data_IF_999587286372
#
_entry.id   IF_999587286372
#
_cell.length_a   1.000
_cell.length_b   1.000
_cell.length_c   1.000
_cell.angle_alpha   90.00
_cell.angle_beta   90.00
_cell.angle_gamma   90.00
#
_symmetry.space_group_name_H-M   'P 1'
#
loop_
_entity.id
_entity.type
_entity.pdbx_description
1 polymer ?
#
# COMPACT_ATOMS: atom_id res chain seq x y z
N UNK A 1 2.80 -50.24 -24.25
CA UNK A 1 3.62 -50.14 -23.28
C UNK A 1 3.35 -49.08 -22.47
N UNK A 2 4.00 -49.48 -20.97
CA UNK A 2 3.88 -48.86 -19.87
C UNK A 2 5.34 -48.24 -19.40
N UNK A 3 5.17 -46.82 -18.99
CA UNK A 3 6.30 -46.68 -17.91
C UNK A 3 5.59 -45.04 -17.26
N UNK A 4 5.58 -45.55 -16.24
CA UNK A 4 5.53 -44.72 -14.78
C UNK A 4 7.11 -44.00 -14.76
N UNK A 5 7.01 -42.87 -14.22
CA UNK A 5 7.82 -42.23 -13.50
C UNK A 5 7.52 -41.33 -12.70
N UNK A 6 7.54 -41.85 -11.05
CA UNK A 6 7.48 -40.92 -9.73
C UNK A 6 8.13 -39.40 -9.53
N UNK A 7 7.52 -38.57 -8.54
CA UNK A 7 7.53 -37.37 -7.93
C UNK A 7 8.51 -37.38 -7.22
N UNK A 8 9.60 -36.67 -7.42
CA UNK A 8 10.71 -36.53 -6.37
C UNK A 8 12.14 -35.57 -6.68
N UNK A 9 11.54 -34.15 -6.57
CA UNK A 9 12.75 -33.24 -6.30
C UNK A 9 11.79 -31.83 -5.91
N UNK A 10 12.05 -32.02 -4.40
CA UNK A 10 11.90 -30.94 -4.00
C UNK A 10 12.60 -30.81 -2.43
N UNK A 11 14.16 -30.24 -2.40
CA UNK A 11 14.59 -30.17 -1.03
C UNK A 11 16.39 -29.55 -1.74
N UNK A 12 15.86 -28.18 -1.72
CA UNK A 12 17.13 -26.96 -1.66
C UNK A 12 17.41 -25.92 -1.18
N UNK A 13 17.23 -25.57 -0.54
CA UNK A 13 17.23 -24.23 0.10
C UNK A 13 18.08 -24.10 1.77
N UNK A 14 19.24 -23.75 1.25
CA UNK A 14 20.19 -23.41 2.70
C UNK A 14 19.82 -22.04 3.54
N UNK A 15 19.19 -22.35 4.51
CA UNK A 15 19.27 -21.39 5.57
C UNK A 15 20.27 -20.57 6.00
N UNK A 16 20.66 -19.19 5.68
CA UNK A 16 21.85 -18.67 6.21
C UNK A 16 21.78 -18.31 7.98
N UNK A 17 22.59 -19.48 8.27
CA UNK A 17 22.85 -18.77 10.18
C UNK A 17 24.00 -17.88 9.59
N UNK A 18 23.85 -16.66 10.60
CA UNK A 18 25.13 -15.93 10.73
C UNK A 18 25.73 -16.23 12.23
N UNK A 19 26.73 -16.84 12.16
CA UNK A 19 27.67 -16.92 13.10
C UNK A 19 28.55 -15.57 12.97
N UNK A 20 28.14 -14.98 14.47
CA UNK A 20 29.53 -14.20 15.10
C UNK A 20 30.04 -14.33 15.96
N UNK A 21 31.08 -14.75 16.00
CA UNK A 21 32.36 -15.01 16.68
C UNK A 21 32.10 -14.33 17.98
N UNK A 22 32.25 -14.97 18.99
CA UNK A 22 32.35 -14.10 21.09
C UNK A 22 34.09 -14.03 20.44
N UNK A 23 34.43 -13.04 20.68
CA UNK A 23 36.02 -13.32 20.99
C UNK A 23 36.04 -12.46 22.17
N UNK A 24 36.21 -13.70 23.54
CA UNK A 24 36.40 -13.73 24.82
C UNK A 24 37.83 -13.05 25.18
N UNK A 25 38.52 -12.32 25.29
CA UNK A 25 39.99 -11.32 25.88
C UNK A 25 39.70 -11.00 26.98
N UNK A 26 40.07 -11.68 27.86
CA UNK A 26 40.43 -11.42 29.30
C UNK A 26 41.91 -10.26 28.84
N UNK A 27 41.40 -8.79 29.61
CA UNK A 27 42.12 -8.30 30.37
C UNK A 27 41.45 -7.21 31.74
N UNK A 28 42.34 -7.25 32.78
CA UNK A 28 43.09 -7.05 33.60
C UNK A 28 42.08 -5.53 34.64
N UNK A 29 41.56 -5.50 35.56
CA UNK A 29 41.59 -4.90 36.49
C UNK A 29 42.22 -3.41 36.27
N UNK A 30 41.21 -2.34 36.21
CA UNK A 30 41.07 -1.25 36.50
C UNK A 30 39.99 -0.25 36.10
N UNK A 31 39.76 0.10 37.37
CA UNK A 31 38.37 0.72 37.13
C UNK A 31 38.18 1.94 36.54
N UNK A 32 36.98 2.12 35.55
CA UNK A 32 36.17 2.69 34.41
C UNK A 32 34.86 2.90 34.56
N UNK A 33 34.36 4.16 35.00
CA UNK A 33 33.15 4.48 34.77
C UNK A 33 32.36 4.00 33.53
N UNK A 34 31.99 2.60 33.48
CA UNK A 34 31.35 2.36 32.23
C UNK A 34 30.02 3.50 31.93
N UNK A 35 30.90 3.89 30.24
CA UNK A 35 29.34 4.89 30.09
C UNK A 35 28.59 4.21 29.36
N UNK A 36 27.10 4.29 29.72
CA UNK A 36 26.05 3.63 29.16
C UNK A 36 25.95 4.01 27.89
N UNK A 37 25.69 2.94 26.79
CA UNK A 37 25.89 3.09 25.14
C UNK A 37 24.30 3.91 25.31
N UNK A 38 24.50 4.52 23.87
CA UNK A 38 23.59 5.87 23.45
C UNK A 38 21.81 5.53 23.24
N UNK A 39 22.11 3.82 23.14
CA UNK A 39 20.53 3.13 23.39
C UNK A 39 19.91 3.07 24.45
N UNK A 40 21.25 2.78 25.52
CA UNK A 40 20.47 2.81 27.08
C UNK A 40 20.59 4.14 27.48
N UNK A 41 21.03 5.11 27.03
CA UNK A 41 20.58 6.11 27.64
C UNK A 41 19.23 6.62 26.76
N UNK A 42 19.35 6.49 25.76
CA UNK A 42 17.93 6.83 25.02
C UNK A 42 16.63 5.67 25.62
N UNK A 43 17.50 4.96 25.85
CA UNK A 43 16.16 4.07 26.38
C UNK A 43 15.48 4.41 28.24
N UNK A 44 16.47 4.92 28.86
CA UNK A 44 16.46 5.36 30.27
C UNK A 44 16.02 6.69 29.89
N UNK A 45 16.19 7.25 28.98
CA UNK A 45 15.49 8.53 29.09
C UNK A 45 14.02 8.71 28.32
N UNK A 46 13.86 7.71 28.05
CA UNK A 46 12.52 6.70 27.44
C UNK A 46 11.62 6.76 28.60
N UNK A 47 12.25 5.85 29.52
CA UNK A 47 12.02 5.56 30.99
C UNK A 47 11.36 6.55 32.10
N UNK A 48 12.17 7.83 31.88
CA UNK A 48 12.23 9.10 32.91
C UNK A 48 10.81 9.69 32.41
N UNK A 49 10.23 9.68 31.50
CA UNK A 49 9.53 10.93 31.07
C UNK A 49 8.17 11.13 32.03
N UNK A 50 7.89 12.31 31.83
CA UNK A 50 6.47 12.36 32.94
C UNK A 50 5.29 12.39 31.87
N UNK A 51 4.27 12.09 32.21
CA UNK A 51 2.75 12.07 31.62
C UNK A 51 2.53 13.77 31.58
N UNK A 52 1.62 14.04 30.83
CA UNK A 52 1.25 15.36 30.15
C UNK A 52 0.48 15.87 31.07
N UNK A 53 -0.27 15.73 31.94
CA UNK A 53 -0.68 15.69 33.27
C UNK A 53 0.21 16.55 34.75
N UNK A 54 1.34 15.65 34.45
CA UNK A 54 2.18 15.92 35.40
C UNK A 54 3.30 16.77 34.85
N UNK A 55 3.46 17.32 33.52
CA UNK A 55 4.13 18.74 33.08
C UNK A 55 3.87 20.16 33.62
N UNK A 56 5.14 20.86 34.72
CA UNK A 56 4.38 21.89 34.90
C UNK A 56 5.72 22.95 34.16
N UNK A 57 5.02 24.15 33.99
CA UNK A 57 5.71 25.09 33.54
C UNK A 57 7.48 25.36 33.34
N UNK A 58 8.02 24.46 34.62
CA UNK A 58 9.61 24.68 34.75
C UNK A 58 10.45 23.78 33.71
N UNK A 59 9.34 22.86 33.57
CA UNK A 59 9.38 21.67 32.53
C UNK A 59 9.84 22.23 30.88
N UNK A 60 8.92 23.03 30.77
CA UNK A 60 8.53 23.75 29.92
C UNK A 60 9.98 25.06 29.26
N UNK A 61 9.91 25.40 30.35
CA UNK A 61 11.19 26.52 30.26
C UNK A 61 12.95 25.80 30.11
N UNK A 62 12.84 24.73 30.68
CA UNK A 62 14.06 23.79 30.78
C UNK A 62 14.29 23.49 29.50
N UNK A 63 13.14 23.59 28.16
CA UNK A 63 13.59 23.52 27.40
C UNK A 63 14.13 24.40 25.87
N UNK A 64 14.77 25.39 27.04
CA UNK A 64 15.52 26.68 25.59
C UNK A 64 14.10 27.59 25.59
N UNK A 65 12.79 27.63 26.02
CA UNK A 65 11.63 28.37 25.57
C UNK A 65 11.71 29.62 26.43
N UNK A 66 11.66 31.21 25.74
CA UNK A 66 11.08 32.09 26.68
C UNK A 66 10.21 31.78 27.47
N UNK A 67 9.90 32.53 28.88
CA UNK A 67 9.11 32.30 29.81
C UNK A 67 7.50 32.97 29.31
N UNK A 68 7.53 33.95 28.16
CA UNK A 68 6.18 34.25 27.76
C UNK A 68 5.19 33.10 27.00
N UNK A 69 6.30 32.69 26.12
CA UNK A 69 5.82 31.18 25.10
C UNK A 69 5.43 30.26 25.97
N UNK A 70 6.67 29.88 27.19
CA UNK A 70 6.43 28.60 28.09
C UNK A 70 4.91 28.88 28.72
N UNK A 71 4.47 29.92 29.07
CA UNK A 71 3.45 30.21 29.86
C UNK A 71 1.79 29.79 28.56
N UNK A 72 2.17 30.28 27.74
CA UNK A 72 0.94 30.25 26.52
C UNK A 72 1.02 28.76 26.15
N UNK A 73 2.56 28.15 26.10
CA UNK A 73 2.30 26.47 26.01
C UNK A 73 1.66 26.00 26.73
N UNK A 74 2.07 26.03 28.35
CA UNK A 74 1.35 25.58 29.41
C UNK A 74 -0.04 25.41 29.62
N UNK A 75 -0.60 26.61 29.28
CA UNK A 75 -2.53 26.87 29.22
C UNK A 75 -2.53 26.03 28.05
N UNK A 76 -2.02 26.18 27.14
CA UNK A 76 -3.17 25.56 25.81
C UNK A 76 -2.69 24.19 26.67
N UNK A 77 -1.71 23.57 26.53
CA UNK A 77 -1.68 22.11 27.07
C UNK A 77 -2.67 21.81 28.35
N UNK A 78 -2.82 22.11 29.64
CA UNK A 78 -3.45 21.97 30.53
C UNK A 78 -4.95 22.26 29.92
N UNK A 79 -5.84 23.17 29.00
CA UNK A 79 -6.64 23.01 28.30
C UNK A 79 -7.03 21.43 27.23
N UNK A 80 -6.02 21.38 26.57
CA UNK A 80 -5.96 20.07 25.70
C UNK A 80 -6.48 19.13 26.47
N UNK A 81 -5.84 18.84 27.90
CA UNK A 81 -5.61 17.48 28.99
C UNK A 81 -6.73 17.32 29.22
N UNK A 82 -7.57 18.83 29.43
CA UNK A 82 -8.86 19.06 30.62
C UNK A 82 -9.87 18.21 29.54
N UNK A 83 -9.97 18.86 28.36
CA UNK A 83 -10.69 18.42 27.27
C UNK A 83 -10.58 16.94 26.69
N UNK A 84 -9.49 16.40 26.56
CA UNK A 84 -9.28 15.19 26.03
C UNK A 84 -8.49 13.64 26.42
N UNK A 85 -8.02 14.29 28.31
CA UNK A 85 -7.43 13.28 28.49
C UNK A 85 -5.57 13.70 28.22
N UNK A 86 -5.20 13.02 28.93
CA UNK A 86 -3.57 12.97 28.72
C UNK A 86 -2.86 11.91 28.40
N UNK A 87 -3.44 11.15 27.31
CA UNK A 87 -2.84 10.07 26.63
C UNK A 87 -4.08 9.79 25.53
N UNK A 88 -4.21 10.27 24.94
CA UNK A 88 -5.44 10.02 23.72
C UNK A 88 -4.86 10.41 22.48
N UNK A 89 -5.42 9.77 21.53
CA UNK A 89 -4.92 10.13 20.01
C UNK A 89 -5.12 11.58 19.65
N UNK A 90 -6.16 11.74 20.05
CA UNK A 90 -7.06 13.48 20.04
C UNK A 90 -6.40 14.57 20.66
N UNK A 91 -5.56 14.52 21.86
CA UNK A 91 -4.90 14.88 22.78
C UNK A 91 -3.40 15.22 21.73
N UNK A 92 -2.95 14.64 21.57
CA UNK A 92 -1.65 14.60 20.71
C UNK A 92 -2.09 15.14 19.09
N UNK A 93 -3.23 15.18 18.64
CA UNK A 93 -3.75 15.64 17.41
C UNK A 93 -4.00 17.16 17.90
N UNK A 94 -4.32 17.53 18.81
CA UNK A 94 -4.53 19.04 19.28
C UNK A 94 -2.82 19.92 19.68
N UNK A 95 -2.26 19.03 20.42
CA UNK A 95 -1.43 19.71 20.60
C UNK A 95 -0.20 19.32 19.28
N UNK A 96 -0.19 18.66 18.73
CA UNK A 96 0.67 18.72 16.59
C UNK A 96 0.16 20.05 15.98
N UNK A 97 -1.55 20.21 16.31
CA UNK A 97 -1.81 21.26 15.41
C UNK A 97 -1.95 22.67 15.98
N UNK A 98 -2.01 22.25 17.74
CA UNK A 98 -1.80 23.51 18.03
C UNK A 98 -1.15 24.52 19.12
N UNK A 99 -0.09 24.10 19.24
CA UNK A 99 0.93 24.01 20.50
C UNK A 99 2.24 24.05 19.68
N UNK A 100 2.77 22.80 18.87
CA UNK A 100 4.08 22.72 18.13
C UNK A 100 3.71 23.55 16.55
N UNK A 101 5.30 24.04 16.61
CA UNK A 101 5.43 24.61 15.38
C UNK A 101 6.74 23.96 15.18
N UNK A 102 7.15 24.60 13.42
CA UNK A 102 8.56 23.98 13.52
C UNK A 102 9.76 25.03 14.07
N UNK A 103 9.41 25.92 14.70
CA UNK A 103 10.25 27.20 15.51
C UNK A 103 11.12 26.19 16.50
N UNK A 104 9.78 25.65 17.38
CA UNK A 104 9.97 25.19 18.78
C UNK A 104 11.52 24.16 18.96
N UNK A 105 12.05 24.30 19.94
CA UNK A 105 13.46 23.31 20.26
C UNK A 105 12.92 21.90 19.73
N UNK A 106 13.07 20.95 19.45
CA UNK A 106 12.72 19.70 19.05
C UNK A 106 12.64 18.51 20.10
N UNK A 107 13.62 19.31 21.55
CA UNK A 107 13.38 18.04 22.81
C UNK A 107 12.01 18.52 23.04
N UNK A 108 11.31 19.73 23.04
CA UNK A 108 9.95 20.13 23.63
C UNK A 108 9.22 18.97 22.62
N UNK A 109 9.27 19.10 21.23
CA UNK A 109 8.42 18.03 20.56
C UNK A 109 8.52 16.08 21.59
N UNK A 110 9.37 16.32 21.38
CA UNK A 110 9.51 14.82 21.61
C UNK A 110 8.80 14.59 23.22
N UNK A 111 9.02 15.88 24.17
CA UNK A 111 8.88 15.63 25.57
C UNK A 111 7.30 15.60 25.36
N UNK A 112 6.36 16.01 24.74
CA UNK A 112 5.11 16.45 24.74
C UNK A 112 4.75 14.82 23.76
N UNK A 113 5.87 15.03 23.00
CA UNK A 113 4.73 13.25 22.67
C UNK A 113 5.16 12.06 23.42
N UNK A 114 6.25 11.65 23.82
CA UNK A 114 6.40 10.69 24.54
C UNK A 114 5.88 10.97 25.95
N UNK A 115 5.22 12.32 26.18
CA UNK A 115 4.72 12.59 27.75
C UNK A 115 2.88 11.79 27.28
N UNK A 116 2.70 12.16 26.22
CA UNK A 116 1.43 11.95 25.84
C UNK A 116 1.32 10.57 25.31
N UNK A 117 2.16 9.24 24.51
CA UNK A 117 2.13 8.35 24.42
C UNK A 117 3.00 7.25 25.57
N UNK A 118 2.97 8.30 26.58
CA UNK A 118 3.48 7.42 27.93
C UNK A 118 3.50 5.41 28.35
N UNK A 119 1.96 5.42 28.05
CA UNK A 119 1.58 4.59 28.40
C UNK A 119 0.95 3.53 27.09
N UNK A 120 1.43 4.07 25.86
CA UNK A 120 1.04 3.49 24.43
C UNK A 120 1.95 1.81 24.15
N UNK A 121 2.73 1.42 24.99
CA UNK A 121 4.28 0.55 25.11
C UNK A 121 5.38 1.01 24.27
N UNK A 122 6.30 0.16 23.87
CA UNK A 122 7.73 0.48 23.34
C UNK A 122 7.46 1.65 22.37
N UNK A 123 6.33 1.45 21.30
CA UNK A 123 6.63 1.79 20.19
C UNK A 123 5.70 2.50 19.96
N UNK A 124 5.53 4.39 20.35
CA UNK A 124 4.42 4.79 19.94
C UNK A 124 4.20 5.32 18.63
N UNK A 125 2.65 5.27 18.03
CA UNK A 125 2.64 5.63 16.86
C UNK A 125 3.03 7.04 16.12
N UNK A 126 3.68 7.38 15.56
CA UNK A 126 4.26 8.44 14.49
C UNK A 126 3.22 9.24 14.24
N UNK A 127 2.35 8.10 13.48
CA UNK A 127 1.27 9.16 13.01
C UNK A 127 -0.36 8.35 13.37
N UNK A 128 -1.64 9.04 13.54
CA UNK A 128 -2.80 8.05 13.46
C UNK A 128 -3.86 9.29 12.93
N UNK A 129 -4.72 8.72 12.18
CA UNK A 129 -5.84 8.98 11.67
C UNK A 129 -6.45 9.79 12.29
N UNK A 130 -7.72 11.06 12.10
CA UNK A 130 -8.39 11.34 13.02
C UNK A 130 -9.82 11.26 12.32
N UNK A 131 -10.91 10.70 12.65
CA UNK A 131 -12.19 10.22 12.13
C UNK A 131 -12.37 11.04 11.02
N UNK A 132 -12.47 11.88 10.53
CA UNK A 132 -12.98 12.84 9.89
C UNK A 132 -12.20 12.05 7.95
N UNK A 133 -10.75 12.45 8.46
CA UNK A 133 -10.06 12.19 7.61
C UNK A 133 -9.70 10.28 6.99
N UNK A 134 -10.63 9.57 8.45
CA UNK A 134 -10.83 8.15 8.43
C UNK A 134 -12.31 7.74 6.98
N UNK A 135 -13.14 8.60 7.25
CA UNK A 135 -14.37 8.68 6.99
C UNK A 135 -13.74 9.25 5.05
N UNK A 136 -12.97 10.13 4.77
CA UNK A 136 -13.23 10.17 3.77
C UNK A 136 -12.34 8.76 2.86
N UNK A 137 -11.59 8.00 3.36
CA UNK A 137 -10.94 6.79 2.68
C UNK A 137 -11.96 6.09 1.72
N UNK A 138 -11.72 5.64 0.75
CA UNK A 138 -12.52 4.39 0.38
C UNK A 138 -13.45 3.52 1.38
N UNK A 139 -12.08 2.48 2.55
CA UNK A 139 -12.85 2.22 2.77
C UNK A 139 -13.58 2.67 4.40
N UNK A 140 -13.07 3.99 4.66
CA UNK A 140 -14.00 4.42 5.36
C UNK A 140 -15.54 5.01 4.52
N UNK A 141 -15.52 5.49 3.62
CA UNK A 141 -16.94 5.26 2.76
C UNK A 141 -18.22 4.20 2.95
N UNK A 142 -16.87 2.96 2.63
CA UNK A 142 -17.37 1.77 2.42
C UNK A 142 -18.28 1.74 3.64
N UNK A 143 -17.51 1.33 4.59
CA UNK A 143 -18.09 1.14 6.03
C UNK A 143 -19.17 2.27 6.65
N UNK A 144 -18.96 3.55 6.28
CA UNK A 144 -19.78 4.34 6.43
C UNK A 144 -21.75 3.84 5.64
N UNK A 145 -21.26 3.42 4.37
CA UNK A 145 -22.38 2.46 3.78
C UNK A 145 -23.22 1.60 4.13
N UNK A 146 -21.65 0.46 4.53
CA UNK A 146 -22.33 -1.02 4.58
C UNK A 146 -21.93 -1.53 5.81
N UNK A 147 -21.33 -0.83 6.66
CA UNK A 147 -20.76 -0.96 8.22
C UNK A 147 -21.80 -1.63 8.57
N UNK A 148 -22.96 -1.26 8.73
CA UNK A 148 -24.10 -1.41 9.50
C UNK A 148 -24.85 -3.03 8.85
N UNK A 149 -23.98 -3.06 7.55
CA UNK A 149 -25.19 -4.26 6.84
C UNK A 149 -23.87 -5.48 7.49
N UNK A 150 -22.54 -5.08 7.43
CA UNK A 150 -21.42 -5.89 7.82
C UNK A 150 -21.37 -6.41 8.93
N UNK A 151 -21.47 -5.57 10.12
CA UNK A 151 -21.30 -5.81 11.40
C UNK A 151 -22.74 -5.96 12.58
N UNK A 152 -23.66 -5.30 12.29
CA UNK A 152 -25.14 -4.95 12.38
C UNK A 152 -25.01 -3.84 13.37
N UNK A 153 -25.57 -4.26 14.71
CA UNK A 153 -25.45 -2.91 16.33
C UNK A 153 -23.79 -2.70 16.20
N UNK A 154 -22.39 -3.58 16.34
CA UNK A 154 -21.75 -3.34 16.49
C UNK A 154 -20.53 -2.37 15.85
N UNK A 155 -21.17 -2.05 14.63
CA UNK A 155 -20.89 -0.86 14.04
C UNK A 155 -20.84 0.21 14.75
N UNK A 156 -19.54 0.88 14.97
CA UNK A 156 -19.37 2.31 15.62
C UNK A 156 -19.51 3.33 14.62
N UNK A 157 -17.84 3.35 14.15
CA UNK A 157 -17.45 4.44 12.93
C UNK A 157 -16.45 3.57 12.31
N UNK A 158 -15.79 3.81 10.99
CA UNK A 158 -14.79 3.42 10.52
C UNK A 158 -14.11 3.16 10.99
N UNK A 159 -13.26 4.06 12.40
CA UNK A 159 -11.67 3.55 12.81
C UNK A 159 -12.19 2.19 14.00
N UNK A 160 -12.91 2.37 14.79
CA UNK A 160 -12.85 1.86 15.90
C UNK A 160 -13.80 0.26 15.21
N UNK A 161 -14.49 0.15 14.35
CA UNK A 161 -14.74 -1.32 13.99
C UNK A 161 -14.25 -1.68 12.66
N UNK A 162 -12.71 -1.44 11.86
CA UNK A 162 -12.03 -1.89 11.39
C UNK A 162 -11.27 -2.92 11.56
N UNK A 163 -11.17 -3.52 12.86
CA UNK A 163 -10.62 -4.87 13.70
C UNK A 163 -11.90 -5.98 13.43
N UNK A 164 -13.25 -5.40 13.60
CA UNK A 164 -14.00 -5.93 13.47
C UNK A 164 -14.60 -6.45 11.84
N UNK A 165 -14.29 -5.29 11.00
CA UNK A 165 -14.50 -5.35 9.92
C UNK A 165 -13.85 -6.49 9.38
N UNK A 166 -12.47 -6.72 9.47
CA UNK A 166 -11.28 -7.49 8.75
C UNK A 166 -11.57 -8.85 9.05
N UNK A 167 -12.36 -9.21 10.44
CA UNK A 167 -12.32 -10.49 10.69
C UNK A 167 -13.88 -11.02 10.17
N UNK A 168 -14.76 -9.76 9.75
CA UNK A 168 -15.76 -10.36 8.52
C UNK A 168 -15.40 -10.53 7.92
N UNK A 169 -14.52 -9.79 6.89
CA UNK A 169 -13.97 -10.31 5.55
C UNK A 169 -12.98 -11.50 5.59
N UNK A 170 -12.94 -12.03 6.07
CA UNK A 170 -12.37 -13.23 6.16
C UNK A 170 -13.67 -14.66 6.48
N UNK A 171 -14.53 -14.36 7.55
CA UNK A 171 -15.17 -15.32 7.93
C UNK A 171 -16.69 -15.70 6.85
N UNK A 172 -16.50 -14.03 6.26
CA UNK A 172 -17.78 -14.28 5.30
C UNK A 172 -17.40 -13.69 3.72
N UNK A 173 -16.23 -14.41 3.29
CA UNK A 173 -15.88 -13.98 2.32
C UNK A 173 -16.84 -13.67 0.51
N UNK A 174 -18.38 -14.79 0.85
CA UNK A 174 -19.42 -14.47 -0.20
C UNK A 174 -19.81 -13.24 -0.17
N UNK A 175 -19.91 -12.50 1.16
CA UNK A 175 -21.34 -11.43 1.71
C UNK A 175 -19.90 -10.12 1.08
N UNK A 176 -18.71 -10.08 1.60
CA UNK A 176 -17.54 -9.40 1.20
C UNK A 176 -17.52 -8.97 0.02
N UNK A 177 -16.90 -10.18 -1.12
CA UNK A 177 -16.49 -9.95 -2.14
C UNK A 177 -17.57 -9.52 -2.74
N UNK A 178 -18.39 -9.79 -2.94
CA UNK A 178 -20.11 -9.35 -3.89
C UNK A 178 -20.35 -8.23 -3.41
N UNK A 179 -20.02 -7.45 -2.10
CA UNK A 179 -20.42 -6.09 -1.79
C UNK A 179 -18.68 -5.45 -2.72
N UNK A 180 -17.58 -6.14 -2.32
CA UNK A 180 -16.27 -4.97 -3.32
C UNK A 180 -16.70 -5.01 -4.69
N UNK A 181 -17.01 -5.97 -5.02
CA UNK A 181 -17.24 -6.15 -6.93
C UNK A 181 -17.90 -4.86 -7.43
N UNK A 182 -19.08 -5.05 -6.56
CA UNK A 182 -19.96 -4.17 -6.63
C UNK A 182 -19.48 -2.42 -6.38
N UNK A 183 -18.71 -2.33 -5.65
CA UNK A 183 -18.19 -1.28 -4.93
C UNK A 183 -17.52 -0.42 -6.20
N UNK A 184 -16.51 -1.46 -6.68
CA UNK A 184 -15.14 -1.33 -7.86
C UNK A 184 -15.89 -1.33 -9.42
N UNK A 185 -17.26 -1.38 -9.37
CA UNK A 185 -18.32 -1.69 -10.60
C UNK A 185 -17.35 -2.45 -11.55
N UNK A 186 -17.12 -3.81 -10.86
CA UNK A 186 -16.84 -4.89 -11.61
C UNK A 186 -17.83 -5.40 -13.24
N UNK A 187 -17.71 -5.08 -13.99
CA UNK A 187 -18.91 -6.00 -14.92
C UNK A 187 -18.35 -7.15 -15.23
N UNK A 188 -19.66 -8.17 -14.33
CA UNK A 188 -19.53 -9.45 -15.23
C UNK A 188 -20.37 -9.68 -16.29
N UNK A 189 -19.61 -10.44 -17.16
CA UNK A 189 -20.36 -10.87 -18.24
C UNK A 189 -21.25 -12.16 -18.36
N UNK A 190 -21.11 -13.08 -17.35
CA UNK A 190 -21.57 -14.11 -16.46
C UNK A 190 -21.09 -14.02 -15.33
N UNK A 191 -22.11 -13.67 -14.26
CA UNK A 191 -21.90 -13.79 -12.32
C UNK A 191 -21.36 -15.07 -12.44
N UNK A 192 -20.31 -15.07 -11.64
CA UNK A 192 -20.07 -16.61 -10.66
C UNK A 192 -21.17 -16.93 -10.19
N UNK A 193 -20.93 -18.05 -9.51
CA UNK A 193 -22.01 -18.93 -9.01
C UNK A 193 -22.11 -18.85 -7.71
N UNK A 194 -20.92 -18.61 -7.08
CA UNK A 194 -20.07 -18.00 -5.68
C UNK A 194 -18.95 -17.72 -5.40
N UNK A 195 -18.26 -17.19 -4.59
CA UNK A 195 -17.21 -16.19 -4.73
C UNK A 195 -15.96 -17.13 -4.52
N UNK A 196 -16.06 -18.11 -3.52
CA UNK A 196 -15.08 -19.06 -2.88
C UNK A 196 -15.48 -20.69 -3.50
N UNK A 197 -15.39 -21.35 -3.80
CA UNK A 197 -15.40 -23.13 -4.46
C UNK A 197 -14.40 -23.75 -2.95
N UNK A 198 -14.39 -24.28 -2.29
CA UNK A 198 -13.47 -24.99 -1.41
C UNK A 198 -13.41 -26.10 -2.15
N UNK A 199 -12.01 -26.80 -2.24
CA UNK A 199 -11.81 -27.91 -2.82
C UNK A 199 -10.82 -28.76 -2.03
N UNK A 200 -11.23 -30.15 -2.01
CA UNK A 200 -9.60 -30.69 -0.99
C UNK A 200 -8.73 -31.20 -1.72
N UNK A 201 -8.81 -30.43 -3.42
CA UNK A 201 -7.78 -30.67 -4.25
C UNK A 201 -6.58 -29.57 -4.84
N UNK A 202 -7.33 -28.48 -4.02
CA UNK A 202 -6.69 -27.22 -3.97
C UNK A 202 -6.72 -26.42 -3.03
N UNK A 203 -5.69 -26.43 -1.86
CA UNK A 203 -5.55 -25.77 -0.59
C UNK A 203 -6.26 -24.22 -0.59
N UNK A 204 -6.00 -23.39 -2.03
CA UNK A 204 -6.71 -21.83 -2.48
C UNK A 204 -7.65 -21.62 -2.68
N UNK A 205 -8.66 -23.59 -3.04
CA UNK A 205 -10.04 -23.23 -3.24
C UNK A 205 -10.41 -22.94 -5.20
N UNK A 206 -11.10 -22.81 -5.37
CA UNK A 206 -11.96 -22.24 -7.09
C UNK A 206 -12.58 -20.77 -6.62
N UNK A 207 -11.90 -20.01 -7.14
CA UNK A 207 -12.47 -18.42 -7.21
C UNK A 207 -13.63 -18.00 -8.03
N UNK A 208 -14.33 -17.46 -7.72
CA UNK A 208 -15.24 -16.98 -8.76
C UNK A 208 -15.71 -18.14 -9.84
N UNK A 209 -16.09 -19.18 -9.61
CA UNK A 209 -16.56 -20.09 -10.49
C UNK A 209 -17.67 -20.38 -11.72
N UNK A 210 -17.26 -20.64 -12.78
CA UNK A 210 -18.55 -20.06 -13.91
C UNK A 210 -18.67 -18.75 -14.38
N UNK A 211 -17.50 -17.74 -13.20
CA UNK A 211 -17.87 -16.13 -14.02
C UNK A 211 -16.82 -16.30 -15.71
N UNK A 212 -17.44 -14.87 -16.15
CA UNK A 212 -16.75 -14.50 -17.32
C UNK A 212 -17.14 -12.85 -17.39
N UNK A 213 -15.81 -12.76 -17.19
CA UNK A 213 -15.30 -11.57 -17.05
C UNK A 213 -14.13 -10.90 -18.12
N UNK A 214 -14.29 -9.09 -18.86
CA UNK A 214 -12.85 -9.14 -19.05
C UNK A 214 -12.51 -7.51 -18.36
N UNK A 215 -11.11 -8.09 -17.52
CA UNK A 215 -10.70 -6.34 -16.85
C UNK A 215 -10.53 -5.09 -17.16
N UNK A 216 -10.21 -5.52 -18.74
CA UNK A 216 -9.90 -4.44 -19.64
C UNK A 216 -11.14 -3.63 -19.77
N UNK A 217 -12.22 -4.60 -20.24
CA UNK A 217 -13.51 -3.96 -20.32
C UNK A 217 -13.85 -3.09 -19.54
N UNK A 218 -14.28 -3.57 -18.50
CA UNK A 218 -14.18 -3.07 -16.94
C UNK A 218 -13.44 -1.40 -17.16
N UNK A 219 -11.72 -1.49 -16.87
CA UNK A 219 -11.21 -0.26 -16.72
C UNK A 219 -11.25 0.52 -18.21
N UNK A 220 -12.29 0.46 -19.35
CA UNK A 220 -12.78 1.06 -20.10
C UNK A 220 -14.19 1.35 -20.50
N UNK A 221 -14.89 0.57 -19.83
CA UNK A 221 -16.60 1.64 -19.29
C UNK A 221 -16.90 2.58 -18.70
N UNK A 222 -17.62 3.31 -19.01
CA UNK A 222 -18.14 4.68 -18.23
C UNK A 222 -19.14 3.57 -16.90
N UNK A 223 -18.84 4.53 -15.78
CA UNK A 223 -19.74 4.32 -15.10
C UNK A 223 -20.57 5.60 -14.43
N UNK A 224 -21.40 5.77 -13.08
CA UNK A 224 -22.15 7.15 -12.75
C UNK A 224 -20.82 8.11 -12.36
N UNK A 225 -19.39 7.67 -11.88
CA UNK A 225 -18.42 8.41 -11.65
C UNK A 225 -17.44 9.00 -12.87
N UNK A 226 -17.35 8.04 -13.87
CA UNK A 226 -16.48 8.77 -15.22
C UNK A 226 -17.33 8.09 -16.55
N UNK A 227 -16.62 9.65 -17.01
CA UNK A 227 -17.32 9.70 -18.71
C UNK A 227 -15.94 9.88 -19.65
N UNK A 228 -16.45 9.83 -21.21
CA UNK A 228 -15.68 9.43 -22.08
C UNK A 228 -14.38 10.77 -21.72
N UNK A 229 -15.23 11.89 -21.44
CA UNK A 229 -14.03 13.47 -21.69
C UNK A 229 -12.89 12.92 -20.33
N UNK A 230 -13.17 12.46 -19.12
CA UNK A 230 -12.48 12.05 -17.87
C UNK A 230 -11.19 11.89 -18.76
N UNK A 231 -9.81 12.59 -17.40
CA UNK A 231 -8.45 12.19 -17.60
C UNK A 231 -8.35 10.85 -17.50
N UNK A 232 -8.17 9.68 -18.55
CA UNK A 232 -7.99 8.40 -18.00
C UNK A 232 -6.21 8.19 -17.90
N UNK A 233 -5.31 8.23 -18.38
CA UNK A 233 -3.54 8.89 -18.24
C UNK A 233 -3.36 10.12 -18.56
N UNK A 234 -2.31 10.03 -17.68
CA UNK A 234 -1.40 11.42 -17.37
C UNK A 234 0.16 11.12 -17.16
N UNK A 235 1.05 11.32 -18.47
CA UNK A 235 2.33 11.14 -18.56
C UNK A 235 3.33 12.17 -19.09
N UNK A 236 4.25 11.60 -18.93
CA UNK A 236 5.62 12.71 -19.34
C UNK A 236 6.52 12.08 -20.09
N UNK A 237 7.25 12.34 -21.08
CA UNK A 237 8.42 11.15 -21.81
C UNK A 237 9.48 11.42 -21.10
N UNK A 238 10.38 10.61 -21.42
CA UNK A 238 11.43 11.07 -20.70
C UNK A 238 12.40 12.08 -21.39
N UNK A 239 12.77 12.94 -21.05
CA UNK A 239 13.65 14.03 -21.33
C UNK A 239 12.88 15.05 -21.48
N UNK A 240 11.68 15.04 -21.59
CA UNK A 240 10.29 16.12 -21.77
C UNK A 240 10.49 16.98 -20.24
N UNK A 241 11.35 17.15 -19.60
CA UNK A 241 10.98 17.60 -17.63
C UNK A 241 10.39 19.24 -18.20
N UNK A 242 10.67 19.65 -18.99
CA UNK A 242 10.43 21.59 -19.10
C UNK A 242 9.01 21.27 -20.02
N UNK A 243 8.53 20.52 -20.51
CA UNK A 243 7.29 20.73 -20.85
C UNK A 243 5.85 19.97 -20.39
N UNK A 244 4.71 20.68 -20.90
CA UNK A 244 3.59 20.22 -19.59
C UNK A 244 3.33 18.93 -19.82
N UNK A 245 2.90 18.29 -18.80
CA UNK A 245 2.68 16.44 -18.44
C UNK A 245 1.47 16.71 -19.50
N UNK A 246 1.31 15.50 -20.45
CA UNK A 246 0.46 15.34 -21.36
C UNK A 246 -0.61 14.28 -20.99
N UNK A 247 -1.78 14.68 -21.48
CA UNK A 247 -2.87 14.12 -20.78
C UNK A 247 -3.73 13.35 -22.17
N UNK A 248 -4.44 12.27 -21.84
CA UNK A 248 -5.22 10.78 -22.52
C UNK A 248 -6.83 11.04 -21.58
N UNK A 249 -7.66 11.56 -22.63
CA UNK A 249 -8.97 11.10 -21.96
C UNK A 249 -9.19 9.53 -22.23
N UNK A 250 -10.63 9.03 -21.77
CA UNK A 250 -10.95 7.93 -21.88
C UNK A 250 -11.48 7.77 -22.98
N UNK A 251 -11.99 8.68 -23.92
CA UNK A 251 -12.30 8.64 -25.08
C UNK A 251 -11.26 7.88 -26.00
N UNK A 252 -9.77 8.54 -25.90
CA UNK A 252 -8.52 8.26 -26.66
C UNK A 252 -7.94 7.24 -26.24
N UNK A 253 -7.81 6.66 -24.87
CA UNK A 253 -7.45 5.73 -24.69
C UNK A 253 -8.35 4.48 -25.15
N UNK A 254 -10.00 4.60 -25.23
CA UNK A 254 -10.38 3.72 -25.63
C UNK A 254 -10.41 3.20 -27.82
N UNK A 255 -10.05 4.38 -28.15
CA UNK A 255 -9.88 4.36 -29.72
C UNK A 255 -8.28 3.62 -29.95
N UNK A 256 -7.36 4.34 -29.10
CA UNK A 256 -6.18 3.47 -29.54
C UNK A 256 -5.75 1.93 -29.11
N UNK A 257 -6.66 1.73 -27.44
CA UNK A 257 -6.94 -0.04 -27.14
C UNK A 257 -7.57 -0.94 -28.26
N UNK A 258 -8.76 0.44 -29.03
CA UNK A 258 -9.56 -1.34 -29.96
C UNK A 258 -8.52 -0.99 -31.53
N UNK A 259 -8.17 -0.02 -31.85
CA UNK A 259 -7.40 0.06 -33.02
C UNK A 259 -6.06 -1.63 -32.43
N UNK A 260 -5.61 -1.23 -31.50
CA UNK A 260 -4.32 -2.11 -31.48
C UNK A 260 -5.07 -3.51 -31.02
N UNK A 261 -6.27 -3.77 -30.48
CA UNK A 261 -7.20 -4.90 -30.44
C UNK A 261 -8.05 -5.32 -31.39
N UNK A 262 -7.89 -4.68 -32.74
CA UNK A 262 -8.44 -4.74 -33.93
C UNK A 262 -7.11 -5.47 -35.02
N UNK A 263 -6.01 -4.88 -35.07
CA UNK A 263 -4.49 -5.03 -35.37
C UNK A 263 -4.19 -6.69 -34.70
N UNK A 264 -4.89 -6.73 -33.52
CA UNK A 264 -3.92 -8.30 -32.62
C UNK A 264 -5.08 -9.53 -33.84
N UNK A 265 -6.48 -9.11 -33.24
CA UNK A 265 -7.34 -9.86 -34.43
C UNK A 265 -7.23 -10.06 -35.66
N UNK A 266 -6.76 -9.10 -36.59
CA UNK A 266 -6.44 -9.59 -37.79
C UNK A 266 -4.96 -10.44 -37.50
N UNK A 267 -4.01 -10.57 -36.96
CA UNK A 267 -3.26 -11.56 -36.90
C UNK A 267 -3.82 -12.86 -36.93
N UNK A 268 -4.66 -13.15 -36.40
CA UNK A 268 -5.42 -14.67 -36.20
C UNK A 268 -4.72 -15.52 -35.41
N UNK A 269 -4.13 -14.84 -33.81
CA UNK A 269 -3.67 -15.39 -33.19
C UNK A 269 -4.66 -16.30 -32.82
N UNK A 270 -4.07 -17.49 -32.16
CA UNK A 270 -5.45 -18.34 -31.01
C UNK A 270 -5.87 -18.00 -30.14
N UNK A 271 -6.75 -17.99 -29.45
CA UNK A 271 -7.72 -17.50 -28.25
C UNK A 271 -6.36 -18.05 -27.10
N UNK A 272 -6.34 -17.15 -25.91
CA UNK A 272 -5.13 -17.30 -25.03
C UNK A 272 -3.84 -17.33 -25.50
N UNK A 273 -3.54 -16.81 -26.61
CA UNK A 273 -2.17 -16.16 -26.94
C UNK A 273 -1.26 -15.94 -26.15
N UNK A 274 -0.16 -15.98 -26.04
CA UNK A 274 1.13 -15.52 -25.34
C UNK A 274 1.89 -14.34 -25.90
N UNK A 275 1.35 -12.90 -25.62
CA UNK A 275 2.01 -12.14 -26.61
C UNK A 275 3.12 -10.57 -25.37
N UNK A 276 4.43 -10.72 -25.92
CA UNK A 276 4.80 -10.20 -24.81
C UNK A 276 5.17 -8.88 -25.29
N UNK A 277 5.11 -8.26 -24.17
CA UNK A 277 5.44 -6.21 -23.97
C UNK A 277 6.91 -6.86 -23.96
N UNK A 278 7.77 -5.68 -24.57
CA UNK A 278 9.22 -5.56 -24.08
C UNK A 278 9.70 -4.09 -24.50
N UNK A 279 8.91 -3.08 -23.98
CA UNK A 279 8.97 -1.64 -24.08
C UNK A 279 9.15 -0.76 -22.43
N UNK A 280 9.17 0.37 -22.68
CA UNK A 280 9.20 0.84 -21.57
C UNK A 280 8.24 1.31 -21.18
N UNK A 281 8.03 2.18 -19.75
CA UNK A 281 6.58 2.37 -19.42
C UNK A 281 6.19 3.16 -19.53
N UNK A 282 5.81 3.33 -20.80
CA UNK A 282 5.44 4.47 -21.79
C UNK A 282 3.47 4.66 -21.78
N UNK A 283 3.01 5.45 -22.60
CA UNK A 283 1.30 5.16 -22.85
C UNK A 283 0.94 4.14 -23.65
N UNK A 284 2.35 4.16 -25.20
CA UNK A 284 1.58 2.72 -25.94
C UNK A 284 1.88 1.62 -25.02
N UNK A 285 2.90 1.17 -23.81
CA UNK A 285 2.52 0.06 -23.43
C UNK A 285 1.59 -0.47 -22.58
N UNK A 286 0.72 0.67 -22.06
CA UNK A 286 -0.60 0.60 -21.17
C UNK A 286 -1.77 0.51 -22.46
N UNK A 287 -1.34 1.32 -23.54
CA UNK A 287 -2.43 0.73 -24.56
C UNK A 287 -2.74 -0.83 -25.08
N UNK A 288 -1.07 -1.00 -24.89
CA UNK A 288 -0.80 -2.35 -25.53
C UNK A 288 -1.73 -3.30 -24.83
N UNK A 289 -0.96 -3.35 -23.27
CA UNK A 289 -1.46 -4.17 -22.18
C UNK A 289 -2.72 -4.15 -22.41
N UNK A 290 -3.67 -3.31 -22.52
CA UNK A 290 -5.21 -3.29 -22.14
C UNK A 290 -5.72 -4.06 -23.62
N UNK A 291 -5.03 -4.04 -24.64
CA UNK A 291 -5.34 -4.58 -25.90
C UNK A 291 -5.36 -5.87 -25.88
N UNK A 292 -4.09 -6.49 -25.70
CA UNK A 292 -4.21 -7.71 -25.38
C UNK A 292 -4.79 -8.61 -24.33
N UNK A 293 -5.64 -8.05 -23.13
CA UNK A 293 -5.84 -8.29 -22.28
C UNK A 293 -7.75 -8.33 -22.94
N UNK A 294 -7.92 -7.23 -23.39
CA UNK A 294 -9.55 -6.80 -24.61
C UNK A 294 -9.68 -7.90 -25.32
N UNK A 295 -8.79 -8.60 -25.93
CA UNK A 295 -8.43 -9.66 -27.14
C UNK A 295 -8.36 -11.04 -26.29
N UNK A 296 -8.54 -11.15 -25.07
CA UNK A 296 -8.67 -12.35 -24.31
C UNK A 296 -6.96 -13.12 -24.38
N UNK A 297 -5.65 -12.40 -24.71
CA UNK A 297 -4.88 -13.11 -24.97
C UNK A 297 -4.13 -12.78 -23.73
N UNK A 298 -2.59 -14.05 -23.64
CA UNK A 298 -2.41 -13.25 -21.88
C UNK A 298 -1.30 -12.26 -22.48
N UNK A 299 -1.13 -11.50 -21.61
CA UNK A 299 0.43 -10.33 -21.23
C UNK A 299 1.53 -11.05 -20.88
N UNK A 300 2.67 -11.08 -21.21
CA UNK A 300 3.85 -11.56 -20.89
C UNK A 300 4.64 -10.34 -20.93
N UNK A 301 4.53 -9.68 -19.72
CA UNK A 301 5.42 -8.45 -19.58
C UNK A 301 7.30 -8.61 -19.47
N UNK A 302 8.29 -8.10 -20.25
CA UNK A 302 9.14 -8.15 -20.45
C UNK A 302 10.05 -7.12 -19.87
N UNK A 303 10.88 -7.47 -18.62
CA UNK A 303 11.27 -5.74 -18.86
C UNK A 303 12.83 -5.03 -19.85
N UNK A 304 12.29 -3.97 -20.23
CA UNK A 304 13.20 -3.56 -21.32
C UNK A 304 14.39 -3.71 -21.09
N UNK A 305 14.44 -3.50 -19.42
CA UNK A 305 16.25 -3.27 -19.27
C UNK A 305 17.66 -4.40 -19.49
N UNK A 306 16.77 -5.71 -19.55
CA UNK A 306 17.04 -6.91 -19.92
C UNK A 306 18.18 -7.09 -20.93
N UNK A 307 18.99 -8.08 -20.92
CA UNK A 307 19.84 -8.37 -21.64
C UNK A 307 19.48 -9.47 -23.13
N UNK A 308 19.73 -9.16 -24.08
CA UNK A 308 18.78 -9.86 -25.27
C UNK A 308 18.61 -12.15 -24.85
N UNK A 309 19.34 -12.59 -24.25
CA UNK A 309 19.61 -13.55 -23.47
C UNK A 309 18.40 -14.05 -22.24
N UNK A 310 18.16 -12.83 -21.78
CA UNK A 310 17.03 -12.93 -20.68
C UNK A 310 15.58 -12.78 -21.42
N UNK A 311 15.31 -11.92 -22.04
CA UNK A 311 14.88 -11.20 -23.18
C UNK A 311 14.14 -13.18 -23.99
N UNK A 312 14.85 -13.48 -24.52
CA UNK A 312 14.44 -14.96 -25.41
C UNK A 312 14.73 -16.05 -24.40
N UNK A 313 14.79 -15.76 -23.53
CA UNK A 313 14.53 -17.01 -22.79
C UNK A 313 12.47 -16.52 -21.91
N UNK A 314 12.67 -15.55 -21.99
CA UNK A 314 11.18 -15.26 -20.96
C UNK A 314 10.12 -15.75 -22.30
N UNK A 315 10.44 -15.26 -23.41
CA UNK A 315 9.84 -15.72 -24.84
C UNK A 315 9.52 -17.15 -24.71
N UNK A 316 10.48 -17.66 -24.80
CA UNK A 316 10.23 -19.22 -24.79
C UNK A 316 9.42 -19.90 -23.75
N UNK A 317 9.83 -19.62 -22.65
CA UNK A 317 9.00 -19.89 -21.10
C UNK A 317 7.75 -19.82 -21.54
N UNK A 318 7.11 -18.47 -21.80
CA UNK A 318 5.47 -18.19 -22.52
C UNK A 318 5.36 -18.74 -23.19
N UNK A 319 5.69 -19.05 -23.85
CA UNK A 319 5.38 -19.62 -25.74
C UNK A 319 5.47 -18.56 -26.22
N UNK A 320 5.54 -17.13 -26.07
CA UNK A 320 4.72 -16.05 -26.72
C UNK A 320 4.63 -16.41 -28.41
N UNK A 321 4.00 -15.90 -29.17
CA UNK A 321 3.42 -15.70 -30.44
C UNK A 321 3.41 -14.49 -31.17
N UNK A 322 3.31 -13.50 -30.30
CA UNK A 322 4.17 -11.93 -30.91
C UNK A 322 4.11 -11.37 -29.87
N UNK A 323 5.48 -10.47 -30.10
CA UNK A 323 6.03 -9.48 -29.52
C UNK A 323 6.00 -7.90 -29.64
N UNK A 324 5.38 -6.99 -28.78
CA UNK A 324 5.44 -5.53 -29.07
C UNK A 324 6.72 -5.03 -28.51
N UNK A 325 7.50 -4.70 -29.44
CA UNK A 325 9.29 -3.89 -28.90
C UNK A 325 9.46 -2.28 -29.64
N UNK A 326 10.44 -1.93 -29.27
CA UNK A 326 10.59 -0.40 -29.73
C UNK A 326 12.07 -0.47 -30.43
N UNK A 327 12.39 0.43 -30.92
CA UNK A 327 13.90 0.71 -32.06
C UNK A 327 14.92 1.06 -30.90
N UNK A 328 14.30 1.66 -30.04
CA UNK A 328 15.53 2.48 -29.03
C UNK A 328 14.83 2.92 -27.40
N UNK A 329 15.49 3.01 -26.69
CA UNK A 329 14.74 3.12 -25.33
C UNK A 329 16.17 4.35 -24.68
N UNK A 330 15.17 5.27 -24.16
CA UNK A 330 15.63 6.85 -23.53
C UNK A 330 15.60 6.31 -22.47
N UNK A 331 16.31 6.90 -22.09
CA UNK A 331 16.53 6.68 -20.10
C UNK A 331 17.50 6.97 -19.46
N UNK A 332 17.36 8.21 -18.55
CA UNK A 332 18.43 8.77 -17.65
C UNK A 332 19.56 9.88 -18.81
N UNK A 333 18.44 10.63 -19.84
CA UNK A 333 19.48 11.47 -20.86
C UNK A 333 19.97 10.60 -21.80
#
# INVERSE_FOLDING_TARGET
NKMSISPSYLSLIPTKQPILLDHHLRSSRLGVKVAKSERERKEQRKMSRKTLDCLTLSDIEAQGIPSETAVKINQKLAQIVRNHGSSSPQTWQCISKQVLNPDLPFSLHQMLYYGCYKDFGPDPPAWLPDLESARLTNVGQLLERCGKEFLGPRYKDPMLSFSEFQEFSVSNPEVYWKSIFREMGILFARPPHCILRESSSDPGGQWLPGCLLNPAKSCLSLNANRNLDDVAIVWRDEGEDDVPIKKMTLRELRTEVWLVAHALSALGLPSGSSIAIDMPMNVDAVVIYLAIVLTGNIVVSIADSFAPTEIATRLRIAKAKAIFTQDTIFRGG
#
